data_IF_713605643349
#
_entry.id   IF_713605643349
#
_cell.length_a   1.000
_cell.length_b   1.000
_cell.length_c   1.000
_cell.angle_alpha   90.00
_cell.angle_beta   90.00
_cell.angle_gamma   90.00
#
_symmetry.space_group_name_H-M   'P 1'
#
loop_
_entity.id
_entity.type
_entity.pdbx_description
1 polymer ?
#
# COMPACT_ATOMS: atom_id res chain seq x y z
N UNK A 1 -31.64 -1.43 -18.79
CA UNK A 1 -32.04 -0.53 -17.77
C UNK A 1 -31.04 0.18 -17.00
N UNK A 2 -30.84 1.47 -16.62
CA UNK A 2 -29.96 1.63 -15.82
C UNK A 2 -30.06 1.56 -14.25
N UNK A 3 -29.18 0.82 -13.57
CA UNK A 3 -29.55 0.70 -11.62
C UNK A 3 -29.28 2.01 -11.69
N UNK A 4 -30.57 2.38 -10.56
CA UNK A 4 -30.17 3.26 -9.38
C UNK A 4 -29.32 3.05 -8.63
N UNK A 5 -28.56 4.41 -8.47
CA UNK A 5 -26.69 4.57 -7.59
C UNK A 5 -27.72 4.00 -6.51
N UNK A 6 -28.09 4.52 -5.34
CA UNK A 6 -29.20 3.84 -4.29
C UNK A 6 -28.96 2.75 -3.77
N UNK A 7 -29.13 1.80 -5.10
CA UNK A 7 -29.15 0.13 -4.37
C UNK A 7 -27.85 -0.36 -4.29
N UNK A 8 -26.78 0.49 -5.17
CA UNK A 8 -25.41 0.33 -5.06
C UNK A 8 -25.27 0.51 -3.49
N UNK A 9 -25.21 1.59 -3.23
CA UNK A 9 -25.24 2.20 -1.68
C UNK A 9 -25.76 0.77 -0.62
N UNK A 10 -26.86 0.59 -0.92
CA UNK A 10 -27.65 -0.25 0.11
C UNK A 10 -26.76 -1.90 -0.30
N UNK A 11 -26.21 -1.97 -1.22
CA UNK A 11 -25.10 -3.27 -1.92
C UNK A 11 -24.02 -3.29 -1.32
N UNK A 12 -23.16 -2.16 -1.00
CA UNK A 12 -22.08 -1.72 -0.25
C UNK A 12 -22.22 -2.28 1.02
N UNK A 13 -23.17 -1.59 1.91
CA UNK A 13 -23.45 -1.32 3.25
C UNK A 13 -23.90 -2.67 3.84
N UNK A 14 -24.69 -3.74 3.03
CA UNK A 14 -24.89 -4.96 3.25
C UNK A 14 -23.50 -5.76 3.22
N UNK A 15 -22.87 -5.66 2.63
CA UNK A 15 -21.62 -6.76 2.30
C UNK A 15 -20.23 -6.20 3.55
N UNK A 16 -20.87 -5.04 3.72
CA UNK A 16 -19.26 -4.52 4.80
C UNK A 16 -19.93 -4.68 6.47
N UNK A 17 -21.24 -4.85 6.90
CA UNK A 17 -21.92 -5.45 7.70
C UNK A 17 -22.51 -6.96 8.00
N UNK A 18 -22.07 -7.34 6.99
CA UNK A 18 -22.95 -9.10 6.90
C UNK A 18 -24.28 -9.17 7.60
N UNK A 19 -25.17 -8.10 7.65
CA UNK A 19 -26.44 -8.50 8.24
C UNK A 19 -27.13 -7.24 7.85
N UNK A 20 -28.45 -7.56 7.49
CA UNK A 20 -29.38 -6.76 6.51
C UNK A 20 -30.06 -6.17 7.58
N UNK A 21 -30.57 -5.98 8.95
CA UNK A 21 -31.10 -5.42 10.30
C UNK A 21 -29.88 -4.09 10.30
N UNK A 22 -28.21 -5.02 10.47
CA UNK A 22 -26.93 -3.73 10.85
C UNK A 22 -27.05 -2.51 9.82
N UNK A 23 -26.61 -3.17 8.41
CA UNK A 23 -27.30 -2.19 7.25
C UNK A 23 -28.41 -1.43 7.31
N UNK A 24 -29.48 -1.93 7.84
CA UNK A 24 -30.88 -0.81 7.28
C UNK A 24 -30.97 0.19 8.90
N UNK A 25 -30.41 -0.45 9.79
CA UNK A 25 -30.06 0.68 10.99
C UNK A 25 -29.04 2.11 10.80
N UNK A 26 -27.64 1.24 9.97
CA UNK A 26 -26.67 2.55 9.14
C UNK A 26 -27.21 3.40 8.50
N UNK A 27 -28.42 2.61 7.80
CA UNK A 27 -28.93 3.56 6.53
C UNK A 27 -30.19 4.34 6.87
N UNK A 28 -30.85 4.20 7.71
CA UNK A 28 -31.93 4.30 8.52
C UNK A 28 -32.61 4.75 8.01
N UNK A 29 -33.42 2.89 7.23
CA UNK A 29 -34.26 2.71 6.40
C UNK A 29 -34.88 1.35 7.09
N UNK A 30 -35.97 0.73 6.95
CA UNK A 30 -36.42 -0.84 7.34
C UNK A 30 -35.32 -1.58 6.77
N UNK A 31 -35.39 -2.81 7.46
CA UNK A 31 -35.18 -3.86 7.22
C UNK A 31 -35.37 -4.57 5.98
N UNK A 32 -37.03 -4.68 5.42
CA UNK A 32 -37.87 -5.00 4.55
C UNK A 32 -37.49 -3.76 3.15
N UNK A 33 -36.86 -2.59 3.73
CA UNK A 33 -36.77 -1.87 2.38
C UNK A 33 -34.92 -2.33 1.59
N UNK A 34 -34.10 -2.73 2.96
CA UNK A 34 -33.04 -3.49 2.35
C UNK A 34 -33.10 -4.30 1.27
N UNK A 35 -33.88 -5.51 2.35
CA UNK A 35 -34.08 -6.46 1.42
C UNK A 35 -34.93 -6.69 -0.04
N UNK A 36 -35.83 -5.37 -0.20
CA UNK A 36 -35.89 -5.39 -1.70
C UNK A 36 -35.19 -4.67 -2.48
N UNK A 37 -34.48 -3.35 -1.66
CA UNK A 37 -33.30 -3.19 -2.77
C UNK A 37 -31.86 -4.34 -2.89
N UNK A 38 -31.74 -4.90 -2.31
CA UNK A 38 -30.67 -6.34 -2.74
C UNK A 38 -32.13 -7.04 -3.73
N UNK A 39 -33.01 -7.53 -3.58
CA UNK A 39 -33.80 -8.55 -4.97
C UNK A 39 -33.44 -7.37 -6.00
N UNK A 40 -34.02 -6.20 -6.09
CA UNK A 40 -34.33 -5.73 -7.15
C UNK A 40 -32.84 -5.55 -7.80
N UNK A 41 -31.58 -5.32 -7.28
CA UNK A 41 -30.67 -5.16 -7.50
C UNK A 41 -29.77 -6.43 -8.24
N UNK A 42 -30.18 -7.82 -7.67
CA UNK A 42 -29.90 -8.86 -8.14
C UNK A 42 -30.76 -9.36 -9.22
N UNK A 43 -31.86 -8.94 -9.35
CA UNK A 43 -33.04 -8.95 -10.50
C UNK A 43 -32.52 -8.18 -11.79
N UNK A 44 -31.90 -6.84 -11.57
CA UNK A 44 -31.62 -6.21 -12.70
C UNK A 44 -30.47 -6.94 -13.10
N UNK A 45 -29.42 -6.89 -12.52
CA UNK A 45 -28.11 -7.67 -13.15
C UNK A 45 -28.16 -8.72 -13.65
N UNK A 46 -29.57 -10.19 -13.08
CA UNK A 46 -29.52 -11.31 -13.33
C UNK A 46 -28.64 -12.25 -12.48
N UNK A 47 -27.81 -11.67 -11.27
CA UNK A 47 -27.22 -12.02 -10.63
C UNK A 47 -27.60 -12.43 -8.80
N UNK A 48 -27.08 -13.50 -8.41
CA UNK A 48 -27.17 -13.75 -6.86
C UNK A 48 -25.86 -13.08 -6.31
N UNK A 49 -26.21 -11.69 -5.58
CA UNK A 49 -24.86 -11.12 -4.76
C UNK A 49 -24.36 -11.77 -3.18
N UNK A 50 -25.99 -12.26 -2.93
CA UNK A 50 -25.34 -12.78 -1.90
C UNK A 50 -26.08 -14.31 -1.19
N UNK A 51 -25.00 -14.82 -0.45
CA UNK A 51 -25.62 -15.98 -0.08
C UNK A 51 -25.97 -16.08 1.53
N UNK A 52 -27.09 -16.42 1.78
CA UNK A 52 -27.56 -16.06 3.15
C UNK A 52 -27.64 -17.66 3.87
N UNK A 53 -27.38 -17.29 5.08
CA UNK A 53 -27.08 -18.31 6.34
C UNK A 53 -27.49 -17.81 7.47
N UNK A 54 -27.85 -18.83 8.50
CA UNK A 54 -28.40 -18.70 9.81
C UNK A 54 -27.63 -17.40 10.69
N UNK A 55 -25.68 -17.49 10.44
CA UNK A 55 -24.92 -16.38 10.61
C UNK A 55 -25.91 -15.26 10.08
N UNK A 56 -26.05 -14.94 8.76
CA UNK A 56 -26.36 -13.47 8.26
C UNK A 56 -25.94 -13.94 6.80
N UNK A 57 -25.71 -13.02 5.69
CA UNK A 57 -25.44 -12.42 4.64
C UNK A 57 -23.51 -12.37 4.02
N UNK A 58 -23.42 -13.22 3.53
CA UNK A 58 -22.15 -13.40 2.82
C UNK A 58 -21.95 -12.90 1.67
N UNK A 59 -21.18 -12.28 0.81
CA UNK A 59 -20.87 -12.48 -0.71
C UNK A 59 -20.85 -13.37 -1.37
N UNK A 60 -21.48 -13.93 -2.62
CA UNK A 60 -21.10 -14.34 -3.85
C UNK A 60 -19.78 -13.76 -4.51
N UNK A 61 -19.67 -15.09 -5.07
CA UNK A 61 -17.86 -14.48 -6.22
C UNK A 61 -18.49 -13.57 -7.29
N UNK A 62 -19.55 -13.32 -7.94
CA UNK A 62 -20.18 -12.45 -8.22
C UNK A 62 -20.60 -11.10 -7.59
N UNK A 63 -21.02 -11.17 -6.25
CA UNK A 63 -21.01 -10.32 -5.33
C UNK A 63 -19.29 -9.63 -5.19
N UNK A 64 -18.39 -10.66 -4.33
CA UNK A 64 -17.40 -10.14 -4.41
C UNK A 64 -16.37 -8.88 -5.36
N UNK A 65 -16.47 -9.98 -6.83
CA UNK A 65 -16.51 -8.89 -7.96
C UNK A 65 -17.39 -7.67 -8.11
N UNK A 66 -18.25 -7.63 -8.00
CA UNK A 66 -19.45 -6.10 -8.27
C UNK A 66 -18.90 -5.33 -6.74
N UNK A 67 -18.60 -6.16 -5.90
CA UNK A 67 -18.35 -5.11 -4.78
C UNK A 67 -17.21 -4.04 -4.78
N UNK A 68 -15.81 -4.79 -5.24
CA UNK A 68 -14.63 -4.09 -5.82
C UNK A 68 -15.07 -2.61 -6.37
N UNK A 69 -15.67 -2.98 -7.47
CA UNK A 69 -16.43 -2.10 -8.09
C UNK A 69 -17.07 -0.71 -7.69
N UNK A 70 -18.31 -0.88 -6.83
CA UNK A 70 -19.03 -0.15 -6.33
C UNK A 70 -18.49 0.44 -5.25
N UNK A 71 -17.63 0.27 -4.56
CA UNK A 71 -16.80 0.23 -2.91
C UNK A 71 -16.05 1.69 -3.39
N UNK A 72 -15.68 1.25 -5.34
CA UNK A 72 -14.07 2.34 -5.65
C UNK A 72 -15.44 3.41 -6.49
N UNK A 73 -16.43 3.12 -7.01
CA UNK A 73 -17.03 3.90 -7.48
C UNK A 73 -18.18 5.49 -6.43
N UNK A 74 -18.06 4.47 -5.47
CA UNK A 74 -19.01 5.44 -4.62
C UNK A 74 -18.05 6.09 -3.72
N UNK A 75 -16.68 5.52 -3.15
CA UNK A 75 -15.68 5.76 -2.74
C UNK A 75 -14.82 7.41 -3.55
N UNK A 76 -15.08 7.08 -5.10
CA UNK A 76 -14.98 8.59 -5.89
C UNK A 76 -15.77 9.82 -5.86
N UNK A 77 -17.15 9.30 -5.74
CA UNK A 77 -18.72 10.34 -5.96
C UNK A 77 -17.76 10.99 -4.18
N UNK A 78 -17.91 10.47 -3.35
CA UNK A 78 -17.71 10.81 -2.06
C UNK A 78 -16.74 11.92 -2.51
N UNK A 79 -15.22 11.63 -2.48
CA UNK A 79 -14.18 11.96 -2.95
C UNK A 79 -14.61 13.53 -3.78
N UNK A 80 -15.30 12.87 -5.04
CA UNK A 80 -15.57 14.65 -6.14
C UNK A 80 -16.14 15.36 -5.20
N UNK A 81 -17.26 15.00 -3.79
CA UNK A 81 -18.39 16.24 -3.13
C UNK A 81 -17.49 16.68 -2.35
N UNK A 82 -16.25 16.11 -1.55
CA UNK A 82 -15.49 16.61 -0.72
C UNK A 82 -14.37 17.65 -1.56
N UNK A 83 -14.05 17.27 -2.60
CA UNK A 83 -13.21 18.43 -3.22
C UNK A 83 -14.09 19.73 -3.91
N UNK A 84 -15.19 19.52 -4.21
CA UNK A 84 -16.05 20.71 -4.55
C UNK A 84 -15.88 21.78 -3.40
N UNK A 85 -16.36 20.92 -2.41
CA UNK A 85 -16.62 21.43 -0.73
C UNK A 85 -14.91 22.48 -0.30
N UNK A 86 -13.97 21.71 -0.99
CA UNK A 86 -12.54 22.27 -0.72
C UNK A 86 -12.22 22.81 -1.54
N UNK A 87 -12.75 22.99 -3.01
CA UNK A 87 -12.04 24.17 -3.97
C UNK A 87 -12.66 25.53 -3.73
N UNK A 88 -14.10 25.43 -2.70
CA UNK A 88 -14.56 26.69 -2.50
C UNK A 88 -13.85 27.83 -1.35
N UNK A 89 -12.54 27.12 -0.39
CA UNK A 89 -11.71 27.81 0.50
C UNK A 89 -10.32 26.85 0.39
N UNK A 90 -9.36 27.85 -0.83
CA UNK A 90 -7.74 27.26 -0.74
C UNK A 90 -6.69 27.04 0.30
N UNK A 91 -7.67 27.91 1.34
CA UNK A 91 -7.00 27.71 2.67
C UNK A 91 -7.27 27.06 4.46
N UNK A 92 -8.12 25.71 3.66
CA UNK A 92 -8.32 24.50 4.31
C UNK A 92 -8.74 23.71 3.61
N UNK A 93 -7.84 22.53 4.00
CA UNK A 93 -8.78 21.22 3.07
C UNK A 93 -8.00 19.96 4.16
N UNK A 94 -7.84 19.09 3.19
CA UNK A 94 -7.06 17.71 3.84
C UNK A 94 -6.46 17.22 2.60
N UNK A 95 -5.29 16.73 2.99
CA UNK A 95 -4.14 16.02 2.03
C UNK A 95 -3.82 14.53 2.39
N UNK A 96 -4.41 13.65 1.95
CA UNK A 96 -4.44 12.57 2.62
C UNK A 96 -3.72 11.62 1.16
N UNK A 97 -2.01 11.29 2.17
CA UNK A 97 -0.93 10.45 1.10
C UNK A 97 -0.81 9.19 2.51
N UNK A 98 -1.25 8.07 0.92
CA UNK A 98 -1.14 6.57 0.99
C UNK A 98 0.66 6.43 0.96
N UNK A 99 1.16 6.07 1.81
CA UNK A 99 2.47 5.48 1.58
C UNK A 99 3.25 4.22 2.94
N UNK A 100 3.84 3.64 2.54
CA UNK A 100 4.33 2.64 3.60
C UNK A 100 5.39 3.41 5.03
N UNK A 101 5.79 3.11 5.99
CA UNK A 101 5.89 3.89 7.26
C UNK A 101 7.65 3.96 7.12
N UNK A 102 8.19 3.25 6.00
CA UNK A 102 9.68 3.41 5.46
C UNK A 102 9.83 4.69 4.54
N UNK A 103 9.03 4.83 3.34
CA UNK A 103 8.96 5.38 2.47
C UNK A 103 8.31 6.94 3.30
N UNK A 104 7.49 6.98 3.84
CA UNK A 104 6.98 7.92 5.05
C UNK A 104 8.37 8.62 5.63
N UNK A 105 9.11 7.93 6.60
CA UNK A 105 10.13 8.17 7.43
C UNK A 105 11.51 8.23 6.82
N UNK A 106 11.87 7.64 5.60
CA UNK A 106 13.04 7.69 4.76
C UNK A 106 13.23 8.71 3.66
N UNK A 107 11.73 9.12 3.05
CA UNK A 107 11.55 10.01 1.91
C UNK A 107 10.73 11.03 2.29
N UNK A 108 9.34 10.66 2.75
CA UNK A 108 8.56 12.00 2.63
C UNK A 108 8.78 12.95 3.74
N UNK A 109 9.42 12.83 4.75
CA UNK A 109 9.75 13.22 5.93
C UNK A 109 9.86 14.96 6.02
N UNK A 110 10.76 15.13 4.69
CA UNK A 110 11.18 16.25 4.45
C UNK A 110 10.25 17.32 3.58
N UNK A 111 9.54 16.46 3.00
CA UNK A 111 8.21 17.64 1.73
C UNK A 111 7.19 17.82 2.96
N UNK A 112 6.98 16.53 3.53
CA UNK A 112 5.85 17.19 4.60
C UNK A 112 5.85 18.56 5.48
N UNK A 113 7.51 18.28 6.47
CA UNK A 113 7.83 19.40 6.64
C UNK A 113 7.86 20.54 5.95
N UNK A 114 7.83 20.77 4.95
CA UNK A 114 8.24 22.01 3.78
C UNK A 114 6.98 22.13 3.49
N UNK A 115 6.13 21.18 3.09
CA UNK A 115 4.97 21.24 2.76
C UNK A 115 3.58 21.84 3.80
N UNK A 116 3.61 21.57 5.61
CA UNK A 116 3.20 22.10 6.43
C UNK A 116 3.48 23.86 6.62
N UNK A 117 4.95 23.62 6.37
CA UNK A 117 5.13 24.96 6.65
C UNK A 117 4.94 26.26 5.87
N UNK A 118 4.82 25.87 4.65
CA UNK A 118 4.11 26.42 3.35
C UNK A 118 2.32 26.72 3.25
N UNK A 119 1.92 25.92 3.73
CA UNK A 119 0.30 25.50 3.63
C UNK A 119 -0.17 25.15 5.14
N UNK A 120 -0.39 26.06 6.47
CA UNK A 120 -0.27 25.81 7.71
C UNK A 120 -1.92 25.45 7.93
N UNK A 121 -2.59 25.96 7.02
CA UNK A 121 -4.11 25.45 6.70
C UNK A 121 -4.45 23.98 6.28
N UNK A 122 -3.58 23.32 5.71
CA UNK A 122 -3.59 21.99 5.00
C UNK A 122 -3.60 20.78 6.21
N UNK A 123 -4.70 20.49 6.41
CA UNK A 123 -4.40 18.80 6.97
C UNK A 123 -3.48 17.96 6.57
N UNK A 124 -2.62 17.40 7.09
CA UNK A 124 -1.55 16.46 6.67
C UNK A 124 -2.62 14.88 7.00
N UNK A 125 -2.86 14.10 6.63
CA UNK A 125 -3.20 13.11 6.92
C UNK A 125 -2.25 11.89 6.01
N UNK A 126 -1.72 10.83 6.61
CA UNK A 126 -0.91 9.86 6.06
C UNK A 126 -1.51 8.66 6.41
N UNK A 127 -1.45 7.66 5.55
CA UNK A 127 -1.86 6.63 5.93
C UNK A 127 -1.37 5.30 5.27
N UNK A 128 -0.68 4.65 6.41
CA UNK A 128 0.41 3.68 6.33
C UNK A 128 -0.10 2.58 5.55
N UNK A 129 0.47 1.94 4.77
CA UNK A 129 0.14 0.54 4.00
C UNK A 129 0.93 0.34 3.05
N UNK A 130 0.95 -1.48 2.58
CA UNK A 130 1.71 -1.65 1.68
C UNK A 130 1.47 -1.32 0.28
N UNK A 131 2.34 -1.93 -1.04
CA UNK A 131 2.06 -1.07 -2.21
C UNK A 131 0.60 -1.37 -2.59
N UNK A 132 0.29 -2.20 -2.48
CA UNK A 132 -1.25 -2.81 -3.22
C UNK A 132 -2.05 -2.48 -2.28
N UNK A 133 -1.84 -2.17 -1.17
CA UNK A 133 -3.25 -1.39 -0.48
C UNK A 133 -3.39 -0.32 -0.71
N UNK A 134 -2.26 0.46 -0.64
CA UNK A 134 -2.12 2.49 -1.19
C UNK A 134 -2.87 2.68 -2.36
N UNK A 135 -2.07 1.56 -3.17
CA UNK A 135 -2.73 1.72 -4.88
C UNK A 135 -4.50 1.57 -4.43
N UNK A 136 -4.91 0.23 -3.91
CA UNK A 136 -6.39 0.24 -3.78
C UNK A 136 -7.19 1.48 -2.94
N UNK A 137 -6.09 2.32 -2.31
CA UNK A 137 -7.02 3.10 -1.21
C UNK A 137 -7.27 4.68 -2.47
N UNK A 138 -6.14 4.50 -3.15
CA UNK A 138 -6.07 5.46 -3.86
C UNK A 138 -7.06 5.93 -5.42
N UNK A 139 -7.42 4.49 -5.72
CA UNK A 139 -8.27 4.04 -6.61
C UNK A 139 -9.66 4.40 -5.78
N UNK A 140 -10.26 3.84 -4.79
CA UNK A 140 -11.03 4.12 -3.87
C UNK A 140 -10.86 6.07 -3.53
N UNK A 141 -10.23 6.90 -4.00
CA UNK A 141 -10.31 7.85 -3.31
C UNK A 141 -9.97 8.14 -1.77
N UNK A 142 -9.86 6.95 -1.26
CA UNK A 142 -9.47 6.86 0.27
C UNK A 142 -7.94 7.79 0.71
N UNK A 143 -7.36 7.89 -0.50
CA UNK A 143 -6.08 8.78 -0.54
C UNK A 143 -5.73 9.29 -2.04
N UNK A 144 -5.25 10.67 -2.12
CA UNK A 144 -5.09 11.99 -3.08
C UNK A 144 -4.23 11.03 -3.74
N UNK A 145 -2.81 11.22 -3.06
CA UNK A 145 -1.31 10.60 -4.01
C UNK A 145 -0.89 9.19 -3.11
N UNK A 146 -0.56 8.65 -3.55
CA UNK A 146 0.36 7.28 -3.09
C UNK A 146 1.72 7.17 -3.77
N UNK A 147 2.27 6.41 -3.17
CA UNK A 147 3.84 6.00 -2.79
C UNK A 147 3.97 4.90 -2.68
N UNK A 148 4.14 3.94 -4.06
CA UNK A 148 4.08 2.81 -4.54
C UNK A 148 5.40 2.12 -5.19
N UNK A 149 6.08 0.91 -4.60
CA UNK A 149 7.22 -0.01 -5.59
C UNK A 149 6.54 -0.15 -6.36
N UNK A 150 7.22 0.12 -7.39
CA UNK A 150 7.01 -0.30 -8.61
C UNK A 150 5.40 -1.09 -9.07
N UNK A 151 4.85 -0.07 -9.46
CA UNK A 151 3.39 -0.23 -9.64
C UNK A 151 3.22 -0.61 -10.74
N UNK A 152 2.81 -1.90 -11.11
CA UNK A 152 2.30 -2.43 -12.55
C UNK A 152 0.47 -1.74 -13.31
N UNK A 153 0.35 -0.99 -13.04
CA UNK A 153 -1.43 -0.33 -13.23
C UNK A 153 -1.80 0.66 -14.00
N UNK A 154 -2.49 0.11 -15.35
CA UNK A 154 -2.77 1.33 -16.62
C UNK A 154 -3.50 2.34 -15.95
N UNK A 155 -4.00 2.01 -15.08
CA UNK A 155 -5.04 3.16 -14.42
C UNK A 155 -4.43 4.53 -13.84
N UNK A 156 -3.39 3.90 -13.37
CA UNK A 156 -2.57 5.43 -12.50
C UNK A 156 -1.04 5.97 -13.60
N UNK A 157 -1.42 7.08 -13.20
CA UNK A 157 -0.19 8.28 -13.62
C UNK A 157 0.94 8.38 -12.61
N UNK A 158 2.11 7.75 -12.82
CA UNK A 158 3.18 7.33 -12.03
C UNK A 158 4.36 8.50 -12.43
N UNK A 159 5.64 8.87 -11.29
CA UNK A 159 6.24 9.30 -11.20
C UNK A 159 7.23 9.02 -10.50
N UNK A 160 8.58 8.49 -10.75
CA UNK A 160 9.46 7.78 -10.12
C UNK A 160 10.37 8.77 -9.14
N UNK A 161 10.15 8.23 -8.15
CA UNK A 161 10.41 9.43 -6.88
C UNK A 161 12.53 8.85 -6.35
N UNK A 162 12.67 7.58 -6.79
CA UNK A 162 14.16 6.94 -6.17
C UNK A 162 13.92 5.41 -6.48
N UNK A 163 15.59 4.81 -6.83
CA UNK A 163 15.31 4.09 -6.67
C UNK A 163 15.49 2.89 -5.71
N UNK A 164 15.39 1.93 -5.03
CA UNK A 164 15.71 0.75 -4.49
C UNK A 164 16.71 -0.46 -4.98
N UNK A 165 17.74 -0.34 -3.71
CA UNK A 165 18.64 -2.03 -4.25
C UNK A 165 18.30 -2.67 -2.67
N UNK A 166 18.55 -3.89 -3.22
CA UNK A 166 18.34 -4.81 -2.23
C UNK A 166 19.64 -5.42 -2.02
N UNK A 167 20.06 -5.42 -0.94
CA UNK A 167 21.11 -5.89 -0.70
C UNK A 167 21.10 -6.91 0.78
N UNK A 168 21.94 -7.78 1.41
CA UNK A 168 22.35 -8.57 2.55
C UNK A 168 23.72 -8.05 3.11
N UNK A 169 23.01 -7.60 4.70
CA UNK A 169 24.17 -7.21 5.63
C UNK A 169 23.91 -8.26 6.95
N UNK A 170 25.38 -8.27 7.63
CA UNK A 170 25.28 -8.96 9.13
C UNK A 170 25.53 -7.86 9.82
N UNK A 171 25.65 -8.63 11.40
CA UNK A 171 26.23 -7.49 12.49
C UNK A 171 27.89 -7.47 12.26
N UNK A 172 28.60 -6.54 12.54
CA UNK A 172 30.17 -6.60 12.19
C UNK A 172 30.97 -7.56 12.78
N UNK A 173 30.40 -8.27 13.59
CA UNK A 173 30.86 -9.37 14.73
C UNK A 173 30.33 -11.01 14.14
N UNK A 174 29.66 -10.56 13.34
CA UNK A 174 28.97 -12.07 12.81
C UNK A 174 29.62 -12.99 12.12
N UNK A 175 29.88 -14.34 12.18
CA UNK A 175 30.75 -15.33 11.75
C UNK A 175 30.48 -15.67 10.80
N UNK A 176 31.38 -14.64 9.81
CA UNK A 176 31.22 -15.00 7.78
C UNK A 176 32.02 -14.17 7.48
N UNK A 177 32.85 -14.51 6.23
CA UNK A 177 33.97 -14.02 5.88
C UNK A 177 33.42 -12.65 4.83
N UNK A 178 33.62 -11.70 5.65
CA UNK A 178 33.06 -10.21 4.87
C UNK A 178 33.59 -10.02 3.27
N UNK A 179 35.33 -10.54 3.41
CA UNK A 179 36.17 -10.35 2.09
C UNK A 179 35.14 -11.33 0.78
N UNK A 180 34.59 -12.78 1.14
CA UNK A 180 33.64 -13.32 0.32
C UNK A 180 32.79 -13.39 -0.54
N UNK A 181 33.08 -13.45 -1.71
CA UNK A 181 32.47 -13.40 -2.44
C UNK A 181 31.12 -14.11 -2.33
N UNK A 182 29.29 -14.19 -1.97
CA UNK A 182 28.99 -15.19 -2.03
C UNK A 182 27.80 -15.26 -3.72
N UNK A 183 27.99 -16.52 -3.60
CA UNK A 183 26.42 -16.69 -4.69
C UNK A 183 25.14 -17.30 -4.32
N UNK A 184 24.12 -17.11 -5.01
CA UNK A 184 22.85 -17.14 -4.81
C UNK A 184 22.44 -18.37 -3.28
N UNK A 185 22.59 -19.72 -3.92
CA UNK A 185 22.71 -20.88 -3.13
C UNK A 185 23.42 -20.54 -1.83
N UNK A 186 24.76 -20.31 -1.60
CA UNK A 186 25.53 -19.84 -0.49
C UNK A 186 24.55 -19.01 0.67
N UNK A 187 24.43 -17.72 -0.19
CA UNK A 187 23.31 -16.59 0.20
C UNK A 187 21.97 -17.14 1.02
N UNK A 188 21.60 -18.33 0.32
CA UNK A 188 20.04 -18.89 1.01
C UNK A 188 20.86 -19.80 2.04
N UNK A 189 21.75 -20.27 2.45
CA UNK A 189 22.16 -20.96 3.14
C UNK A 189 22.61 -20.48 4.59
N UNK A 190 22.57 -18.91 4.54
CA UNK A 190 22.80 -18.62 5.97
C UNK A 190 21.50 -18.21 6.88
N UNK A 191 21.04 -18.34 7.79
CA UNK A 191 20.03 -18.19 8.90
C UNK A 191 19.62 -16.71 8.18
N UNK A 192 18.94 -16.62 7.87
CA UNK A 192 18.26 -14.91 7.22
C UNK A 192 17.20 -14.66 7.82
N UNK A 193 16.96 -13.63 7.90
CA UNK A 193 16.03 -12.65 8.52
C UNK A 193 15.48 -11.96 7.69
N UNK A 194 14.32 -12.09 7.53
CA UNK A 194 13.62 -10.97 6.30
C UNK A 194 12.29 -10.72 6.90
N UNK A 195 11.65 -10.00 6.04
CA UNK A 195 10.53 -9.08 6.03
C UNK A 195 9.74 -10.08 5.59
N UNK A 196 8.29 -9.67 6.58
CA UNK A 196 7.22 -10.74 6.06
C UNK A 196 6.71 -11.14 4.94
N UNK A 197 6.19 -12.08 4.25
CA UNK A 197 6.10 -12.40 3.01
C UNK A 197 5.19 -11.49 2.23
N UNK A 198 4.26 -10.74 2.60
CA UNK A 198 3.40 -9.83 2.26
C UNK A 198 4.18 -8.39 2.17
N UNK A 199 5.72 -8.47 2.53
CA UNK A 199 6.45 -7.22 2.11
C UNK A 199 6.82 -6.83 0.80
N UNK A 200 6.12 -6.05 -0.29
CA UNK A 200 6.68 -5.58 -1.48
C UNK A 200 8.49 -5.69 -1.95
N UNK A 201 8.92 -5.80 -0.75
CA UNK A 201 10.50 -6.24 -0.64
C UNK A 201 10.77 -7.37 -0.62
N UNK A 202 10.11 -8.40 0.03
CA UNK A 202 10.66 -9.51 0.29
C UNK A 202 9.69 -10.17 -0.66
N UNK A 203 8.66 -10.02 -1.73
CA UNK A 203 7.97 -10.90 -2.41
C UNK A 203 9.26 -10.90 -3.88
N UNK A 204 9.93 -9.53 -4.02
CA UNK A 204 10.70 -9.26 -4.76
C UNK A 204 11.91 -9.79 -4.78
N UNK A 205 12.28 -9.97 -3.80
CA UNK A 205 13.56 -10.36 -3.33
C UNK A 205 13.32 -12.31 -3.45
N UNK A 206 12.21 -12.66 -3.13
CA UNK A 206 11.56 -13.98 -3.12
C UNK A 206 11.91 -14.71 -4.74
N UNK A 207 11.08 -13.88 -5.66
CA UNK A 207 10.90 -13.82 -6.83
C UNK A 207 12.22 -13.48 -8.12
N UNK A 208 13.29 -12.87 -7.65
CA UNK A 208 14.56 -12.70 -8.25
C UNK A 208 15.36 -14.05 -7.65
N UNK A 209 15.32 -14.92 -6.64
CA UNK A 209 15.98 -15.70 -5.87
C UNK A 209 15.43 -16.97 -7.11
N UNK A 210 14.36 -17.00 -7.06
CA UNK A 210 13.59 -18.28 -7.51
C UNK A 210 13.18 -18.48 -9.04
N UNK A 211 13.51 -17.01 -9.50
CA UNK A 211 14.03 -17.46 -11.23
C UNK A 211 15.69 -17.79 -11.33
N UNK A 212 15.80 -17.68 -10.28
CA UNK A 212 17.76 -18.73 -10.41
C UNK A 212 17.58 -20.39 -9.74
N UNK A 213 16.48 -20.43 -9.36
CA UNK A 213 15.98 -21.81 -8.93
C UNK A 213 16.33 -21.78 -7.48
N UNK A 214 16.65 -20.93 -7.04
CA UNK A 214 17.09 -20.69 -5.34
C UNK A 214 15.48 -20.43 -4.45
N UNK A 215 15.50 -21.22 -3.26
CA UNK A 215 14.46 -20.55 -2.36
C UNK A 215 14.76 -20.05 -1.40
N UNK A 216 14.43 -19.04 -0.95
CA UNK A 216 14.42 -18.43 0.57
C UNK A 216 13.90 -18.89 1.47
N UNK A 217 14.74 -19.47 2.73
CA UNK A 217 13.55 -20.14 3.55
C UNK A 217 14.66 -19.25 5.36
N UNK A 218 13.76 -18.31 5.36
CA UNK A 218 14.17 -17.06 6.72
C UNK A 218 13.87 -18.53 7.70
N UNK A 219 15.00 -18.05 8.84
CA UNK A 219 14.80 -18.38 10.36
C UNK A 219 13.77 -17.55 11.07
N UNK A 220 14.12 -15.92 10.79
CA UNK A 220 13.06 -14.84 11.05
C UNK A 220 12.70 -14.17 10.16
N UNK A 221 11.08 -14.24 10.21
CA UNK A 221 10.38 -13.11 9.53
C UNK A 221 9.45 -12.47 10.86
N UNK A 222 9.87 -11.25 10.18
CA UNK A 222 8.61 -9.63 10.93
C UNK A 222 8.75 -9.01 9.72
N UNK A 223 7.31 -8.00 10.84
CA UNK A 223 6.72 -6.71 9.62
C UNK A 223 8.09 -5.31 10.28
N UNK A 224 8.73 -5.59 11.06
CA UNK A 224 9.35 -4.58 11.15
C UNK A 224 11.57 -4.23 10.59
N UNK A 225 11.13 -3.60 9.90
CA UNK A 225 12.19 -3.24 9.10
C UNK A 225 13.59 -2.84 10.42
N UNK A 226 12.97 -1.63 10.93
CA UNK A 226 14.20 -1.52 12.01
C UNK A 226 14.58 -2.76 13.12
N UNK A 227 13.95 -3.62 13.71
CA UNK A 227 13.94 -4.58 14.41
C UNK A 227 15.02 -5.86 13.45
N UNK A 228 14.44 -5.56 12.08
CA UNK A 228 15.66 -6.44 11.01
C UNK A 228 17.21 -6.42 11.34
N UNK A 229 17.26 -5.26 10.89
CA UNK A 229 18.63 -4.21 11.31
C UNK A 229 19.22 -4.35 12.13
N UNK A 230 18.20 -4.68 13.37
CA UNK A 230 19.00 -5.07 14.71
C UNK A 230 19.66 -6.40 15.09
N UNK A 231 18.28 -6.80 14.81
CA UNK A 231 18.69 -8.32 15.23
C UNK A 231 19.98 -8.45 13.95
N UNK A 232 19.95 -8.37 12.85
CA UNK A 232 21.12 -8.63 12.15
C UNK A 232 22.81 -7.98 12.94
N UNK A 233 22.34 -6.91 13.63
CA UNK A 233 22.95 -6.25 14.33
C UNK A 233 23.85 -7.25 15.44
N UNK A 234 22.90 -7.66 15.84
CA UNK A 234 23.00 -8.70 17.11
C UNK A 234 23.88 -9.84 17.04
N UNK A 235 23.75 -10.20 15.81
CA UNK A 235 24.70 -11.26 15.09
C UNK A 235 23.66 -12.51 15.05
N UNK A 236 22.12 -12.13 14.97
CA UNK A 236 20.97 -13.34 14.86
C UNK A 236 21.13 -14.02 13.25
N UNK A 237 21.54 -13.71 12.16
CA UNK A 237 21.76 -13.86 11.06
C UNK A 237 22.23 -13.28 9.69
N UNK A 238 21.79 -12.89 8.81
CA UNK A 238 21.76 -12.28 7.62
C UNK A 238 20.67 -11.40 7.43
N UNK A 239 20.13 -10.28 7.07
CA UNK A 239 19.34 -9.89 6.85
C UNK A 239 19.14 -9.32 5.39
N UNK A 240 18.07 -9.63 4.87
CA UNK A 240 17.62 -8.94 3.01
C UNK A 240 17.24 -7.72 3.52
N UNK A 241 17.98 -6.72 3.23
CA UNK A 241 17.56 -5.08 3.11
C UNK A 241 17.54 -4.78 2.17
N UNK A 242 16.68 -3.21 1.93
CA UNK A 242 17.00 -1.95 1.40
C UNK A 242 18.39 -0.95 1.10
N UNK A 243 19.14 -1.02 0.55
CA UNK A 243 20.55 0.01 0.77
C UNK A 243 20.24 1.28 1.18
N UNK A 244 19.01 1.66 0.69
CA UNK A 244 19.17 3.31 0.78
C UNK A 244 18.38 3.75 2.52
N UNK A 245 17.61 2.65 2.59
CA UNK A 245 17.02 2.84 4.04
C UNK A 245 18.33 2.27 5.61
N UNK A 246 19.28 1.82 4.57
CA UNK A 246 19.86 1.39 6.47
C UNK A 246 21.45 2.22 5.78
N UNK A 247 21.94 2.71 5.25
CA UNK A 247 22.82 3.70 5.32
C UNK A 247 23.46 4.23 6.28
N UNK A 248 22.81 4.78 6.95
CA UNK A 248 22.71 5.35 8.71
C UNK A 248 23.78 3.92 9.53
N UNK A 249 22.78 2.73 9.58
CA UNK A 249 23.08 2.16 10.26
C UNK A 249 24.82 1.19 9.78
N UNK A 250 24.73 1.18 8.67
CA UNK A 250 26.23 0.98 7.66
C UNK A 250 27.16 1.81 8.29
N UNK A 251 26.75 3.20 8.12
CA UNK A 251 27.91 4.45 8.35
C UNK A 251 28.14 4.33 9.90
N UNK A 252 27.52 3.45 11.21
CA UNK A 252 27.73 3.66 11.84
C UNK A 252 28.45 2.42 12.75
N UNK A 253 29.02 1.60 11.38
CA UNK A 253 29.26 0.08 11.58
C UNK A 253 29.13 -0.56 12.27
N UNK A 254 27.63 -0.46 12.49
CA UNK A 254 27.06 -1.71 13.65
C UNK A 254 26.66 -2.96 12.43
N UNK A 255 26.26 -2.58 11.17
CA UNK A 255 26.33 -3.56 10.11
C UNK A 255 27.63 -3.62 8.87
N UNK A 256 27.67 -4.85 8.62
CA UNK A 256 28.37 -4.39 6.94
C UNK A 256 27.60 -5.58 5.97
N UNK A 257 27.65 -5.10 5.01
CA UNK A 257 27.22 -5.23 3.38
C UNK A 257 28.05 -6.77 3.19
N UNK A 258 27.17 -7.91 2.78
CA UNK A 258 27.88 -9.01 2.09
C UNK A 258 28.10 -8.59 0.52
N UNK A 259 29.34 -9.39 -0.02
CA UNK A 259 29.82 -9.22 -1.58
C UNK A 259 28.63 -10.49 -2.07
N UNK A 260 27.78 -10.07 -3.13
CA UNK A 260 27.74 -11.03 -4.31
C UNK A 260 28.15 -11.24 -5.14
N UNK A 261 28.01 -12.89 -6.24
CA UNK A 261 28.24 -12.49 -7.41
C UNK A 261 27.21 -12.31 -8.03
N UNK A 262 26.55 -11.79 -7.63
CA UNK A 262 24.90 -11.66 -8.76
C UNK A 262 24.21 -9.80 -8.50
N UNK A 263 23.53 -9.80 -9.18
CA UNK A 263 23.19 -8.45 -8.81
C UNK A 263 21.42 -8.88 -8.84
N UNK A 264 20.79 -8.15 -7.45
CA UNK A 264 19.40 -7.87 -7.71
C UNK A 264 18.47 -6.43 -8.49
N UNK A 265 17.79 -6.87 -9.39
CA UNK A 265 17.53 -5.89 -10.12
C UNK A 265 16.23 -4.93 -9.11
N UNK A 266 16.86 -3.51 -9.49
CA UNK A 266 16.64 -2.55 -8.88
C UNK A 266 14.69 -1.87 -9.07
N UNK A 267 14.66 -1.38 -8.40
CA UNK A 267 13.30 -1.03 -8.12
C UNK A 267 13.10 0.66 -7.81
N UNK A 268 12.18 0.66 -8.48
CA UNK A 268 11.42 2.05 -8.21
C UNK A 268 10.45 2.85 -6.80
N UNK A 269 10.54 3.70 -6.43
CA UNK A 269 9.04 3.70 -5.72
C UNK A 269 8.59 5.37 -6.34
N UNK A 270 6.94 4.68 -6.62
CA UNK A 270 6.93 5.78 -7.55
C UNK A 270 5.40 6.91 -6.81
N UNK A 271 5.75 7.89 -6.81
CA UNK A 271 4.43 8.57 -6.68
C UNK A 271 3.33 8.43 -7.70
N UNK A 272 2.45 8.09 -7.21
CA UNK A 272 1.05 7.66 -8.42
C UNK A 272 -0.26 8.53 -8.07
N UNK A 273 -0.89 8.97 -9.04
CA UNK A 273 -2.52 9.61 -8.87
C UNK A 273 -3.24 8.77 -9.84
N UNK A 274 -4.61 9.02 -9.44
CA UNK A 274 -5.56 8.92 -11.17
C UNK A 274 -5.34 8.98 -12.26
N UNK A 275 -5.26 8.39 -13.37
CA UNK A 275 -5.31 9.35 -14.61
C UNK A 275 -6.17 10.16 -14.99
N UNK A 276 -7.66 9.40 -15.07
CA UNK A 276 -8.56 9.95 -14.38
C UNK A 276 -9.57 11.15 -14.12
N UNK A 277 -8.49 11.11 -12.61
CA UNK A 277 -9.01 12.04 -11.51
C UNK A 277 -8.47 13.01 -11.73
N UNK A 278 -8.69 14.20 -11.59
CA UNK A 278 -7.69 15.68 -11.83
C UNK A 278 -6.94 15.55 -10.23
N UNK A 279 -6.03 15.86 -9.99
CA UNK A 279 -5.86 15.87 -8.26
C UNK A 279 -6.09 17.10 -8.04
N UNK A 280 -6.22 16.92 -6.09
CA UNK A 280 -6.44 18.31 -5.87
C UNK A 280 -5.52 19.35 -5.69
N UNK A 281 -5.59 20.77 -5.70
CA UNK A 281 -5.11 21.60 -5.50
C UNK A 281 -3.88 21.39 -4.28
N UNK A 282 -4.38 20.68 -3.39
CA UNK A 282 -3.27 20.48 -1.84
C UNK A 282 -2.77 19.53 -2.84
N UNK A 283 -3.34 18.35 -3.66
CA UNK A 283 -1.75 17.01 -3.99
C UNK A 283 -1.32 17.74 -5.17
N UNK A 284 -1.70 18.76 -6.37
CA UNK A 284 -1.36 19.30 -7.07
C UNK A 284 -0.24 19.88 -6.69
N UNK A 285 0.19 20.69 -5.42
CA UNK A 285 1.22 21.40 -4.91
C UNK A 285 1.66 20.64 -4.40
N UNK A 286 1.53 19.67 -3.71
CA UNK A 286 2.47 18.96 -3.00
C UNK A 286 3.36 17.74 -3.81
N UNK A 287 3.25 17.34 -5.08
CA UNK A 287 3.28 16.74 -6.19
C UNK A 287 4.45 17.55 -6.79
N UNK A 288 4.32 18.99 -7.07
CA UNK A 288 5.19 19.82 -7.51
C UNK A 288 6.00 19.61 -6.71
N UNK A 289 5.82 19.88 -5.42
CA UNK A 289 7.49 19.90 -4.49
C UNK A 289 8.18 19.03 -4.54
N UNK A 290 7.62 17.49 -4.41
CA UNK A 290 8.15 16.77 -4.41
C UNK A 290 9.18 16.45 -5.57
N UNK A 291 8.64 16.92 -7.06
CA UNK A 291 9.24 16.55 -8.13
C UNK A 291 10.40 17.96 -8.44
N UNK A 292 10.06 18.80 -7.66
CA UNK A 292 11.45 20.08 -7.87
C UNK A 292 12.28 19.31 -6.63
N UNK A 293 12.04 18.45 -5.81
CA UNK A 293 13.64 17.91 -5.18
C UNK A 293 13.89 16.56 -5.20
N UNK A 294 13.86 16.26 -6.75
CA UNK A 294 13.77 14.62 -6.94
C UNK A 294 14.73 15.46 -8.28
#
# INVERSE_FOLDING_TARGET
MAVKLELYRVFKEVAETGNISAAAKNLYISQSAVSQSIKQLETALQARLFARSPRGVTLTGEGQMLYQYVRNALGLLATGEDKLSQAQQLLLGTLTIGASDTVTGQFLTPYLDEFHHQHPGIRLKIVSGRSAKVVSMLRSGAVDIAFASSPKDSTLETWSCFTTHSVFVAGKNYHCDFDKIYTRQEMAEFPLILLERKASSRVFLEQEFLKAGVTLTPEIELSSRQLLVTLAGIGLGVAGVTLEFVRKDLESGGIRLLKTDFTIPERSVDMCTLKEVPPTAAATAFMEMVRRGM
#
